data_IF_572341252755
#
_entry.id   IF_572341252755
#
_cell.length_a   1.000
_cell.length_b   1.000
_cell.length_c   1.000
_cell.angle_alpha   90.00
_cell.angle_beta   90.00
_cell.angle_gamma   90.00
#
_symmetry.space_group_name_H-M   'P 1'
#
loop_
_entity.id
_entity.type
_entity.pdbx_description
1 polymer ?
#
# COMPACT_ATOMS: atom_id res chain seq x y z
N UNK A 1 24.69 -1.61 -9.43
CA UNK A 1 24.23 -0.40 -9.82
C UNK A 1 23.46 0.48 -8.97
N UNK A 2 24.00 1.53 -8.21
CA UNK A 2 22.80 2.25 -6.98
C UNK A 2 21.98 3.14 -7.92
N UNK A 3 20.07 3.42 -8.44
CA UNK A 3 20.02 4.53 -8.81
C UNK A 3 19.45 5.26 -7.67
N UNK A 4 19.16 5.03 -6.65
CA UNK A 4 18.81 6.49 -5.97
C UNK A 4 19.59 5.86 -4.48
N UNK A 5 20.38 7.02 -4.09
CA UNK A 5 20.79 6.83 -2.62
C UNK A 5 20.02 8.03 -1.34
N UNK A 6 19.78 7.79 -0.70
CA UNK A 6 19.47 8.88 0.51
C UNK A 6 20.00 8.20 1.54
N UNK A 7 20.44 9.58 2.11
CA UNK A 7 21.73 10.11 3.08
C UNK A 7 20.86 10.93 4.40
N UNK A 8 20.71 10.06 5.04
CA UNK A 8 20.51 11.28 6.56
C UNK A 8 18.95 11.77 6.13
N UNK A 9 18.17 11.56 5.33
CA UNK A 9 16.75 12.37 5.05
C UNK A 9 16.08 12.30 6.34
N UNK A 10 15.41 13.30 6.72
CA UNK A 10 14.67 13.94 7.61
C UNK A 10 13.44 14.72 7.35
N UNK A 11 12.62 14.98 7.80
CA UNK A 11 11.32 15.36 7.46
C UNK A 11 10.36 15.49 8.94
N UNK A 12 9.89 16.72 9.35
CA UNK A 12 8.83 16.52 10.44
C UNK A 12 7.68 17.44 9.73
N UNK A 13 6.60 17.19 10.42
CA UNK A 13 5.06 17.54 10.60
C UNK A 13 5.10 19.02 11.74
N UNK A 14 5.78 20.34 11.93
CA UNK A 14 5.40 21.16 12.97
C UNK A 14 5.92 20.25 13.93
N UNK A 15 5.59 20.21 14.80
CA UNK A 15 6.31 19.67 15.93
C UNK A 15 6.60 17.97 16.34
N UNK A 16 6.02 17.05 15.30
CA UNK A 16 6.42 15.76 14.83
C UNK A 16 7.47 15.39 13.94
N UNK A 17 8.12 14.96 14.34
CA UNK A 17 9.84 14.18 13.58
C UNK A 17 9.39 12.90 13.22
N UNK A 18 8.73 12.55 11.65
CA UNK A 18 8.50 11.79 10.78
C UNK A 18 9.53 10.80 10.38
N UNK A 19 10.64 11.50 10.03
CA UNK A 19 11.64 10.71 9.46
C UNK A 19 12.99 11.42 10.07
N UNK A 20 13.86 10.62 10.25
CA UNK A 20 14.45 11.38 11.83
C UNK A 20 16.76 11.54 10.70
N UNK A 21 16.48 10.14 10.81
CA UNK A 21 17.84 9.96 9.81
C UNK A 21 17.31 8.56 8.80
N UNK A 22 16.74 8.85 7.83
CA UNK A 22 16.56 7.30 6.77
C UNK A 22 18.10 7.57 5.64
N UNK A 23 18.60 6.46 5.85
CA UNK A 23 19.35 6.16 5.13
C UNK A 23 19.15 5.05 4.28
N UNK A 24 19.26 4.80 3.13
CA UNK A 24 19.05 3.57 2.15
C UNK A 24 19.95 3.81 0.94
N UNK A 25 19.66 2.44 0.46
CA UNK A 25 19.97 2.79 -1.26
C UNK A 25 19.17 1.78 -2.23
N UNK A 26 18.96 2.13 -3.27
CA UNK A 26 17.71 1.26 -4.35
C UNK A 26 18.59 0.76 -5.44
N UNK A 27 19.02 -0.54 -5.37
CA UNK A 27 20.05 -0.71 -6.32
C UNK A 27 19.27 -1.31 -7.88
N UNK A 28 19.74 -1.30 -8.92
CA UNK A 28 19.11 -1.23 -10.09
C UNK A 28 18.33 -2.87 -10.26
N UNK A 29 17.07 -3.10 -10.78
CA UNK A 29 16.66 -4.20 -10.71
C UNK A 29 15.86 -4.70 -9.01
N UNK A 30 16.27 -3.97 -8.06
CA UNK A 30 15.91 -4.60 -6.81
C UNK A 30 14.59 -3.80 -6.91
N UNK A 31 13.74 -5.14 -6.17
CA UNK A 31 12.36 -4.76 -5.61
C UNK A 31 12.09 -4.74 -4.29
N UNK A 32 12.09 -3.65 -3.74
CA UNK A 32 12.15 -3.48 -1.90
C UNK A 32 10.82 -3.36 -1.97
N UNK A 33 9.84 -4.06 -0.58
CA UNK A 33 9.08 -3.68 0.30
C UNK A 33 9.50 -2.95 1.62
N UNK A 34 8.67 -1.64 1.65
CA UNK A 34 8.63 -0.54 2.61
C UNK A 34 7.71 -1.13 3.78
N UNK A 35 7.73 -1.44 4.95
CA UNK A 35 7.06 -1.61 6.38
C UNK A 35 7.47 -0.90 7.46
N UNK A 36 6.51 -1.26 8.11
CA UNK A 36 6.56 0.04 9.58
C UNK A 36 5.58 0.67 9.77
N UNK A 37 4.68 0.97 11.26
CA UNK A 37 3.24 0.99 11.60
C UNK A 37 2.80 2.45 10.88
N UNK A 38 1.68 2.49 10.81
CA UNK A 38 1.00 3.59 10.21
C UNK A 38 1.56 4.93 11.02
N UNK A 39 1.59 5.59 10.07
CA UNK A 39 2.21 6.96 10.20
C UNK A 39 3.26 7.04 10.52
N UNK A 40 4.10 5.90 10.29
CA UNK A 40 5.70 5.98 10.39
C UNK A 40 6.48 7.13 9.46
N UNK A 41 5.80 7.62 8.62
CA UNK A 41 5.90 8.16 7.27
C UNK A 41 6.36 7.52 6.03
N UNK A 42 6.11 6.40 5.97
CA UNK A 42 5.79 5.56 4.66
C UNK A 42 6.08 6.00 3.06
N UNK A 43 4.64 6.83 3.30
CA UNK A 43 3.83 8.01 2.31
C UNK A 43 4.91 8.82 2.24
N UNK A 44 5.50 9.98 3.40
CA UNK A 44 6.09 11.15 2.98
C UNK A 44 7.29 10.40 2.25
N UNK A 45 8.28 9.46 2.98
CA UNK A 45 9.37 9.27 2.29
C UNK A 45 9.11 8.73 0.49
N UNK A 46 8.11 8.22 0.16
CA UNK A 46 7.91 7.86 -1.22
C UNK A 46 7.91 9.09 -1.62
N UNK A 47 6.73 10.01 -1.42
CA UNK A 47 6.29 11.75 -2.11
C UNK A 47 8.15 12.22 -2.49
N UNK A 48 8.80 11.97 -0.94
CA UNK A 48 10.05 12.90 -1.23
C UNK A 48 11.08 12.25 -2.23
N UNK A 49 10.71 10.71 -2.55
CA UNK A 49 12.01 10.09 -3.34
C UNK A 49 11.17 10.32 -4.80
N UNK A 50 9.82 11.06 -5.07
CA UNK A 50 9.28 11.52 -6.26
C UNK A 50 9.26 12.36 -6.62
N UNK A 51 9.98 13.26 -5.65
CA UNK A 51 10.14 14.88 -5.89
C UNK A 51 9.14 15.68 -5.74
N UNK A 52 8.27 15.01 -5.09
CA UNK A 52 6.43 15.75 -4.79
C UNK A 52 6.59 16.84 -3.57
N UNK A 53 7.97 15.90 -2.55
CA UNK A 53 7.95 17.09 -1.26
C UNK A 53 9.69 17.09 -1.03
N UNK A 54 9.80 18.55 -1.02
CA UNK A 54 11.11 18.43 -0.19
C UNK A 54 11.20 18.25 1.28
N UNK A 55 12.66 17.23 1.17
CA UNK A 55 13.51 17.06 2.91
C UNK A 55 13.42 18.17 3.74
N UNK A 56 13.55 18.13 4.95
CA UNK A 56 13.96 18.98 5.87
C UNK A 56 15.30 19.02 5.83
N UNK A 57 15.70 17.93 5.90
CA UNK A 57 17.38 17.74 5.75
C UNK A 57 17.77 16.74 5.44
N UNK A 58 19.03 16.40 5.07
CA UNK A 58 19.49 14.78 4.22
C UNK A 58 19.61 15.17 3.01
N UNK A 59 20.25 14.33 2.09
CA UNK A 59 20.15 14.52 0.15
C UNK A 59 19.78 13.28 -0.27
N UNK A 60 19.09 13.46 -1.53
CA UNK A 60 19.39 12.42 -2.28
C UNK A 60 19.50 12.55 -3.74
N UNK A 61 20.81 11.31 -3.77
CA UNK A 61 21.10 11.24 -5.10
C UNK A 61 20.51 10.57 -5.93
N UNK A 62 20.09 10.98 -7.23
CA UNK A 62 19.28 9.95 -8.02
C UNK A 62 20.27 10.02 -9.29
N UNK A 63 20.32 8.84 -10.18
CA UNK A 63 21.08 8.69 -11.21
C UNK A 63 20.42 10.25 -12.83
N UNK A 64 21.65 10.24 -13.36
CA UNK A 64 20.75 11.64 -14.59
C UNK A 64 19.72 10.70 -15.63
N UNK A 65 19.27 11.39 -15.55
CA UNK A 65 18.05 10.54 -16.84
C UNK A 65 17.10 9.49 -15.97
N UNK A 66 17.57 9.20 -14.74
CA UNK A 66 16.64 8.12 -14.17
C UNK A 66 14.73 8.86 -14.43
N UNK A 67 14.38 7.65 -14.94
CA UNK A 67 12.55 7.55 -14.89
C UNK A 67 12.01 7.66 -14.00
N UNK A 68 11.42 7.71 -12.89
CA UNK A 68 10.77 7.71 -11.81
C UNK A 68 9.96 7.84 -11.85
N UNK A 69 8.51 6.57 -11.81
CA UNK A 69 6.97 6.44 -11.97
C UNK A 69 6.66 6.59 -10.44
N UNK A 70 5.57 7.43 -10.08
CA UNK A 70 4.61 7.09 -8.85
C UNK A 70 3.06 6.74 -8.86
N UNK A 71 3.06 5.89 -8.16
CA UNK A 71 1.30 6.10 -8.35
C UNK A 71 0.90 7.01 -7.67
N UNK A 72 0.96 8.43 -7.67
CA UNK A 72 0.00 9.48 -6.87
C UNK A 72 -1.42 9.70 -7.52
N UNK A 73 -2.29 9.87 -6.57
CA UNK A 73 -3.45 10.36 -6.84
C UNK A 73 -3.25 10.95 -8.25
N UNK A 74 -4.49 10.65 -9.08
CA UNK A 74 -5.39 10.70 -10.24
C UNK A 74 -5.12 12.04 -10.79
N UNK A 75 -4.31 13.20 -10.68
CA UNK A 75 -4.69 14.51 -10.96
C UNK A 75 -3.86 14.26 -12.95
N UNK A 76 -3.38 13.49 -13.05
CA UNK A 76 -2.42 13.99 -14.57
C UNK A 76 -3.41 13.13 -16.15
N UNK A 77 -4.37 12.44 -15.76
CA UNK A 77 -5.32 12.19 -16.58
C UNK A 77 -6.68 13.10 -16.99
N UNK A 78 -6.51 13.68 -17.65
CA UNK A 78 -7.63 14.95 -18.09
C UNK A 78 -8.90 13.81 -18.20
N UNK A 79 -9.79 14.43 -17.15
CA UNK A 79 -11.01 13.81 -17.11
C UNK A 79 -11.92 13.98 -18.76
N UNK A 80 -11.72 14.36 -19.72
CA UNK A 80 -12.39 14.55 -21.10
C UNK A 80 -11.76 13.87 -21.39
N UNK A 81 -10.29 12.72 -21.70
CA UNK A 81 -9.96 11.78 -22.42
C UNK A 81 -11.03 10.52 -22.19
N UNK A 82 -11.03 9.50 -23.55
CA UNK A 82 -11.41 7.86 -23.31
C UNK A 82 -10.03 7.34 -22.17
N UNK A 83 -10.99 6.18 -21.48
CA UNK A 83 -9.63 5.17 -20.60
C UNK A 83 -8.43 4.74 -22.28
N UNK A 84 -8.86 4.32 -23.47
CA UNK A 84 -7.99 3.94 -24.12
C UNK A 84 -7.30 5.60 -24.81
N UNK A 85 -7.93 6.12 -24.94
CA UNK A 85 -6.98 7.34 -25.41
C UNK A 85 -5.95 8.12 -24.71
N UNK A 86 -6.25 7.98 -23.16
CA UNK A 86 -4.78 8.42 -22.47
C UNK A 86 -4.29 7.34 -22.18
N UNK A 87 -4.47 5.91 -22.22
CA UNK A 87 -3.34 5.06 -22.69
C UNK A 87 -2.40 5.58 -23.82
N UNK A 88 -3.36 5.53 -25.10
CA UNK A 88 -2.71 6.08 -25.85
C UNK A 88 -1.31 7.28 -26.07
N UNK A 89 -1.75 8.19 -25.41
CA UNK A 89 -0.78 9.24 -25.09
C UNK A 89 0.53 8.59 -24.30
N UNK A 90 0.62 7.28 -23.72
CA UNK A 90 2.08 7.18 -23.31
C UNK A 90 2.70 7.00 -24.45
N UNK A 91 2.33 6.06 -26.30
CA UNK A 91 3.20 5.97 -27.14
C UNK A 91 3.23 6.93 -27.67
N UNK A 92 2.27 8.42 -27.36
CA UNK A 92 2.99 9.34 -28.99
C UNK A 92 4.11 9.53 -29.35
N UNK A 93 5.11 9.23 -28.32
CA UNK A 93 6.21 9.39 -29.27
C UNK A 93 6.40 7.75 -30.30
N UNK A 94 5.91 6.89 -30.38
CA UNK A 94 5.95 6.11 -31.49
C UNK A 94 4.61 6.19 -32.65
N UNK A 95 3.29 6.66 -32.11
CA UNK A 95 2.49 7.58 -33.18
C UNK A 95 3.15 8.54 -33.99
N UNK A 96 3.87 9.06 -33.30
CA UNK A 96 4.18 10.44 -34.01
C UNK A 96 5.56 9.67 -35.07
N UNK A 97 6.08 8.46 -34.82
CA UNK A 97 6.97 7.85 -36.09
C UNK A 97 6.15 6.87 -37.09
N UNK A 98 4.95 6.96 -36.81
CA UNK A 98 3.78 5.97 -37.29
C UNK A 98 3.31 7.07 -38.95
N UNK A 99 2.93 8.04 -37.83
CA UNK A 99 2.35 9.16 -38.98
C UNK A 99 3.27 9.65 -40.26
N UNK A 100 4.86 9.77 -39.83
CA UNK A 100 5.74 10.34 -39.76
C UNK A 100 6.28 9.36 -41.42
N UNK A 101 6.00 8.17 -40.48
CA UNK A 101 6.30 7.00 -41.84
C UNK A 101 5.48 6.79 -43.25
N UNK A 102 3.67 7.07 -42.37
CA UNK A 102 2.75 7.29 -43.63
C UNK A 102 2.66 8.12 -44.59
N UNK A 103 3.57 9.57 -43.66
CA UNK A 103 3.28 11.14 -44.64
C UNK A 103 4.70 10.78 -45.46
N UNK A 104 6.34 10.17 -45.30
CA UNK A 104 7.07 10.03 -46.23
C UNK A 104 6.52 8.93 -47.51
N UNK A 105 5.55 7.76 -46.87
CA UNK A 105 5.07 6.74 -48.15
C UNK A 105 4.57 7.72 -48.99
N UNK A 106 3.55 8.48 -48.84
CA UNK A 106 2.55 9.25 -49.23
C UNK A 106 3.60 10.46 -50.65
N UNK A 107 4.57 11.14 -50.19
CA UNK A 107 5.74 11.85 -50.69
C UNK A 107 6.82 11.63 -51.49
N UNK A 108 6.90 10.11 -51.58
CA UNK A 108 7.51 8.73 -51.89
C UNK A 108 7.18 8.70 -53.48
N UNK A 109 5.77 8.95 -53.58
CA UNK A 109 5.03 8.71 -54.61
C UNK A 109 5.26 9.30 -55.87
N UNK A 110 5.56 11.03 -55.64
CA UNK A 110 5.37 11.97 -56.45
C UNK A 110 7.10 12.92 -56.14
N UNK A 111 7.46 12.11 -55.43
CA UNK A 111 9.65 12.67 -55.20
C UNK A 111 10.18 12.50 -56.57
N UNK A 112 10.87 13.52 -56.96
CA UNK A 112 12.26 13.61 -57.67
C UNK A 112 13.16 12.76 -56.87
N UNK A 113 14.13 12.30 -57.73
CA UNK A 113 15.57 10.77 -57.43
C UNK A 113 16.10 11.84 -56.20
N UNK A 114 16.42 13.21 -55.53
CA UNK A 114 17.15 13.48 -55.12
C UNK A 114 16.58 13.34 -53.67
N UNK A 115 15.43 14.08 -53.45
CA UNK A 115 14.26 13.84 -52.45
C UNK A 115 13.74 12.53 -52.01
N UNK A 116 13.65 11.81 -53.09
CA UNK A 116 13.39 10.34 -52.65
C UNK A 116 14.24 9.97 -52.06
N UNK A 117 15.50 10.02 -51.94
CA UNK A 117 16.91 9.05 -51.65
C UNK A 117 16.80 9.85 -50.06
N UNK A 118 16.88 10.97 -49.69
CA UNK A 118 16.77 11.58 -48.79
C UNK A 118 15.45 10.92 -48.18
N UNK A 119 14.44 10.90 -48.35
CA UNK A 119 13.31 10.55 -47.74
C UNK A 119 13.02 8.61 -47.09
N UNK A 120 13.95 8.18 -48.02
CA UNK A 120 14.13 6.79 -47.99
C UNK A 120 14.91 6.43 -46.71
N UNK A 121 16.05 7.19 -46.78
CA UNK A 121 17.35 7.54 -45.52
C UNK A 121 16.00 7.92 -44.28
N UNK A 122 15.77 8.98 -44.44
CA UNK A 122 14.23 9.13 -43.02
C UNK A 122 13.60 7.98 -42.68
N UNK A 123 13.34 7.46 -43.75
CA UNK A 123 12.01 6.24 -43.38
C UNK A 123 12.63 4.92 -42.39
N UNK A 124 13.90 4.73 -43.41
CA UNK A 124 14.77 3.97 -42.90
C UNK A 124 14.72 3.61 -41.35
N UNK A 125 15.52 5.02 -41.16
CA UNK A 125 15.73 5.30 -39.52
C UNK A 125 15.00 5.62 -38.52
N UNK A 126 13.35 6.12 -39.15
CA UNK A 126 12.19 5.94 -38.53
C UNK A 126 12.26 4.54 -38.17
N UNK A 127 11.84 3.50 -39.11
CA UNK A 127 11.46 2.18 -39.09
C UNK A 127 12.30 1.49 -38.27
N UNK A 128 14.08 1.44 -37.94
CA UNK A 128 14.40 0.93 -37.42
C UNK A 128 14.14 1.10 -35.81
N UNK A 129 14.23 2.81 -35.43
CA UNK A 129 13.70 2.89 -34.37
C UNK A 129 12.68 2.53 -33.78
N UNK A 130 11.12 2.43 -34.82
CA UNK A 130 10.02 2.31 -34.37
C UNK A 130 10.15 0.67 -34.14
N UNK A 131 10.71 -0.23 -34.83
CA UNK A 131 11.23 -1.94 -35.41
C UNK A 131 12.16 -1.85 -32.90
N UNK A 132 13.04 -1.20 -32.48
CA UNK A 132 13.61 -1.22 -31.56
C UNK A 132 12.99 -0.95 -30.58
N UNK A 133 11.68 0.09 -30.34
CA UNK A 133 10.73 0.29 -29.35
C UNK A 133 9.71 -0.50 -29.56
N UNK A 134 9.79 -1.74 -30.12
CA UNK A 134 8.15 -2.35 -30.16
C UNK A 134 7.28 -1.94 -31.24
N UNK A 135 7.53 -0.93 -31.84
CA UNK A 135 6.54 -0.10 -32.23
C UNK A 135 5.07 -0.53 -32.55
N UNK A 136 5.08 -1.85 -33.24
CA UNK A 136 3.82 -3.13 -34.10
C UNK A 136 3.06 -3.62 -32.65
N UNK A 137 3.52 -3.83 -31.53
CA UNK A 137 3.00 -4.47 -30.02
C UNK A 137 2.45 -3.37 -29.15
N UNK A 138 2.50 -2.10 -29.16
CA UNK A 138 2.05 -1.41 -28.24
C UNK A 138 0.30 -1.51 -27.98
N UNK A 139 -0.21 -1.52 -28.99
CA UNK A 139 -2.10 -1.51 -28.81
C UNK A 139 -2.29 -3.10 -28.01
N UNK A 140 -1.41 -4.20 -28.26
CA UNK A 140 -1.71 -5.54 -27.79
C UNK A 140 -1.17 -5.09 -26.45
N UNK A 141 0.23 -4.49 -26.11
CA UNK A 141 0.20 -4.02 -24.85
C UNK A 141 -0.90 -3.20 -23.92
N UNK A 142 -1.52 -2.25 -24.28
CA UNK A 142 -2.25 -1.49 -23.89
C UNK A 142 -3.61 -2.79 -23.34
N UNK A 143 -3.83 -3.94 -24.24
CA UNK A 143 -4.86 -4.57 -24.34
C UNK A 143 -4.75 -5.44 -23.18
N UNK A 144 -3.64 -5.99 -23.02
CA UNK A 144 -3.06 -7.00 -22.01
C UNK A 144 -2.76 -6.46 -20.11
N UNK A 145 -3.02 -4.71 -20.57
CA UNK A 145 -2.61 -4.25 -19.10
C UNK A 145 -4.03 -4.22 -18.46
N UNK A 146 -5.03 -3.79 -19.97
CA UNK A 146 -6.68 -3.56 -19.35
C UNK A 146 -7.09 -4.50 -18.80
N UNK A 147 -6.83 -5.13 -19.82
CA UNK A 147 -7.35 -6.63 -19.26
C UNK A 147 -6.83 -7.65 -17.92
N UNK A 148 -5.48 -7.41 -18.11
CA UNK A 148 -4.83 -7.34 -16.47
C UNK A 148 -5.81 -6.73 -15.20
N UNK A 149 -6.03 -5.85 -15.44
CA UNK A 149 -6.40 -4.65 -14.33
C UNK A 149 -8.39 -5.02 -14.15
N UNK A 150 -8.42 -5.59 -15.03
CA UNK A 150 -10.10 -6.01 -14.65
C UNK A 150 -10.63 -4.78 -15.58
N UNK A 151 -10.17 -4.33 -16.34
CA UNK A 151 -10.58 -2.86 -17.20
C UNK A 151 -11.41 -3.21 -18.37
N UNK A 152 -12.70 -3.46 -18.40
CA UNK A 152 -13.16 -4.32 -19.45
C UNK A 152 -13.31 -3.81 -20.42
N UNK A 153 -13.74 -4.32 -21.91
CA UNK A 153 -13.69 -3.76 -23.29
C UNK A 153 -14.81 -2.73 -23.58
N UNK A 154 -15.88 -2.93 -23.17
CA UNK A 154 -16.97 -2.17 -22.79
C UNK A 154 -16.46 -0.52 -22.48
N UNK A 155 -15.61 -0.46 -21.47
CA UNK A 155 -15.14 0.33 -20.60
C UNK A 155 -13.94 1.55 -21.50
N UNK A 156 -13.59 0.76 -22.44
CA UNK A 156 -12.18 1.30 -23.37
C UNK A 156 -12.44 3.11 -23.85
N UNK A 157 -14.01 2.89 -24.49
CA UNK A 157 -14.34 4.43 -24.89
C UNK A 157 -15.39 5.18 -24.28
N UNK A 158 -15.01 4.75 -22.50
CA UNK A 158 -15.79 5.40 -22.03
C UNK A 158 -14.71 7.00 -21.25
N UNK A 159 -15.74 7.95 -21.03
CA UNK A 159 -14.67 8.85 -20.79
C UNK A 159 -14.23 8.59 -19.27
N UNK A 160 -13.19 9.13 -18.48
CA UNK A 160 -12.37 9.16 -17.70
C UNK A 160 -13.11 9.14 -16.22
N UNK A 161 -13.79 11.03 -16.93
CA UNK A 161 -14.62 11.52 -15.70
C UNK A 161 -16.07 10.55 -15.25
N UNK A 162 -16.75 9.77 -16.33
CA UNK A 162 -17.53 8.81 -15.83
C UNK A 162 -17.02 7.08 -15.16
N UNK A 163 -15.94 7.39 -14.67
CA UNK A 163 -15.27 6.53 -14.00
C UNK A 163 -15.51 6.23 -12.40
N UNK A 164 -15.74 5.43 -12.01
CA UNK A 164 -15.52 5.51 -10.16
C UNK A 164 -14.14 5.91 -9.56
N UNK A 165 -13.86 6.03 -8.93
CA UNK A 165 -12.36 6.43 -7.88
C UNK A 165 -11.31 4.83 -8.27
N UNK A 166 -12.39 3.86 -7.72
CA UNK A 166 -11.19 2.73 -8.13
C UNK A 166 -10.96 2.31 -9.55
N UNK A 167 -11.78 2.66 -10.76
CA UNK A 167 -11.71 2.51 -11.72
C UNK A 167 -10.33 3.56 -12.16
N UNK A 168 -10.88 4.41 -12.06
CA UNK A 168 -9.56 5.95 -12.38
C UNK A 168 -8.38 5.00 -11.62
N UNK A 169 -8.16 4.84 -10.22
CA UNK A 169 -6.77 4.48 -9.91
C UNK A 169 -6.29 3.04 -10.70
N UNK A 170 -7.33 2.22 -11.23
CA UNK A 170 -6.16 1.06 -11.83
C UNK A 170 -6.22 1.65 -13.57
N UNK A 171 -6.98 2.08 -13.62
CA UNK A 171 -6.51 3.65 -15.00
C UNK A 171 -4.69 4.20 -15.01
N UNK A 172 -5.01 4.96 -13.57
CA UNK A 172 -3.17 5.28 -13.29
C UNK A 172 -2.25 4.44 -12.99
N UNK A 173 -2.96 3.17 -12.77
CA UNK A 173 -1.87 2.01 -12.45
C UNK A 173 -1.52 1.61 -14.18
N UNK A 174 -2.72 1.41 -14.38
CA UNK A 174 -2.21 0.94 -16.40
C UNK A 174 -1.32 1.76 -16.70
N UNK A 175 -1.49 3.53 -16.86
CA UNK A 175 -0.85 4.16 -17.25
C UNK A 175 0.49 4.43 -16.85
N UNK A 176 0.86 4.08 -15.49
CA UNK A 176 2.41 3.74 -14.64
C UNK A 176 3.11 2.83 -15.32
N UNK A 177 2.43 1.56 -15.71
CA UNK A 177 2.92 0.64 -15.70
C UNK A 177 3.09 0.28 -17.41
N UNK A 178 2.52 0.67 -18.16
CA UNK A 178 2.97 1.32 -19.89
C UNK A 178 3.62 1.85 -19.96
N UNK A 179 4.17 3.06 -19.13
CA UNK A 179 5.28 3.86 -18.95
C UNK A 179 6.63 3.21 -19.07
N UNK A 180 6.64 2.40 -18.11
CA UNK A 180 7.42 1.67 -18.00
C UNK A 180 9.25 1.97 -17.47
N UNK A 181 8.95 3.08 -16.20
CA UNK A 181 9.81 3.90 -15.84
C UNK A 181 10.85 3.02 -15.19
N UNK A 182 12.34 3.20 -15.28
CA UNK A 182 13.83 2.65 -14.54
C UNK A 182 13.08 2.46 -13.06
N UNK A 183 12.25 3.60 -12.30
CA UNK A 183 11.44 2.99 -11.17
C UNK A 183 10.41 3.16 -11.04
N UNK A 184 9.55 2.16 -9.92
CA UNK A 184 8.34 2.27 -9.77
C UNK A 184 8.11 2.66 -8.29
N UNK A 185 7.17 3.96 -7.70
CA UNK A 185 6.99 3.78 -6.55
C UNK A 185 5.28 3.35 -6.59
N UNK A 186 5.01 2.68 -5.90
CA UNK A 186 3.74 2.30 -5.50
C UNK A 186 3.22 2.41 -3.79
N UNK A 187 2.31 3.38 -3.69
CA UNK A 187 1.66 3.14 -2.60
C UNK A 187 -0.23 2.67 -2.43
N UNK A 188 0.21 1.47 -1.29
CA UNK A 188 -1.04 0.36 -1.82
C UNK A 188 -1.60 -0.18 -2.78
N UNK A 189 -1.11 -0.26 -3.73
CA UNK A 189 -1.37 -1.00 -5.49
C UNK A 189 -2.64 -2.04 -5.67
N UNK A 190 -2.54 -2.45 -4.49
CA UNK A 190 -3.92 -3.59 -4.31
C UNK A 190 -4.97 -3.21 -4.09
N UNK A 191 -4.75 -2.09 -3.07
CA UNK A 191 -6.32 -1.56 -3.02
C UNK A 191 -7.23 -1.70 -4.32
N UNK A 192 -8.60 -1.31 -4.49
CA UNK A 192 -9.31 -1.33 -5.39
C UNK A 192 -9.67 -2.65 -6.55
N UNK A 193 -8.12 -3.34 -6.11
CA UNK A 193 -8.34 -4.97 -6.94
C UNK A 193 -8.66 -5.93 -6.12
N UNK A 194 -9.42 -6.42 -7.17
CA UNK A 194 -10.06 -8.08 -7.12
C UNK A 194 -8.66 -9.26 -7.26
N UNK A 195 -8.68 -10.55 -6.86
CA UNK A 195 -7.98 -11.46 -6.58
C UNK A 195 -7.33 -11.30 -8.16
N UNK A 196 -7.87 -11.71 -9.17
CA UNK A 196 -7.14 -12.04 -10.90
C UNK A 196 -6.66 -10.68 -10.73
N UNK A 197 -7.12 -9.40 -10.79
CA UNK A 197 -6.14 -8.61 -10.96
C UNK A 197 -5.17 -8.36 -9.88
N UNK A 198 -5.02 -8.58 -8.71
CA UNK A 198 -4.06 -8.79 -7.96
C UNK A 198 -2.87 -9.82 -8.31
N UNK A 199 -3.74 -11.14 -9.13
CA UNK A 199 -2.72 -12.32 -9.46
C UNK A 199 -1.68 -11.81 -10.43
N UNK A 200 -2.65 -11.41 -11.36
CA UNK A 200 -2.07 -10.68 -12.99
C UNK A 200 -0.62 -9.57 -12.07
N UNK A 201 -1.04 -8.44 -11.46
CA UNK A 201 -0.08 -7.80 -10.85
C UNK A 201 1.04 -8.09 -10.39
N UNK A 202 0.90 -9.39 -9.43
CA UNK A 202 2.06 -9.95 -8.88
C UNK A 202 3.09 -10.33 -10.21
N UNK A 203 2.54 -11.02 -10.94
CA UNK A 203 3.30 -11.19 -11.90
C UNK A 203 4.03 -10.59 -13.13
N UNK A 204 3.37 -9.77 -13.41
CA UNK A 204 3.93 -8.54 -14.00
C UNK A 204 4.92 -7.85 -13.23
N UNK A 205 4.68 -7.47 -12.02
CA UNK A 205 6.04 -7.07 -11.05
C UNK A 205 7.00 -7.97 -11.08
N UNK A 206 6.69 -9.11 -11.09
CA UNK A 206 8.12 -10.22 -10.85
C UNK A 206 8.67 -10.20 -12.39
N UNK A 207 8.01 -9.80 -13.11
CA UNK A 207 8.93 -9.93 -14.43
C UNK A 207 9.16 -8.53 -14.80
N UNK A 208 9.39 -7.22 -14.16
CA UNK A 208 9.23 -6.49 -14.47
C UNK A 208 10.93 -5.81 -13.66
N UNK A 209 11.47 -5.16 -15.20
CA UNK A 209 13.02 -5.35 -14.91
C UNK A 209 13.37 -4.54 -14.46
N UNK A 210 12.26 -3.29 -14.37
CA UNK A 210 12.78 -1.78 -13.45
C UNK A 210 12.91 -2.37 -11.82
N UNK A 211 13.43 -1.77 -11.12
CA UNK A 211 13.47 -1.26 -9.63
C UNK A 211 11.99 -1.10 -9.01
N UNK A 212 11.30 -1.75 -7.98
CA UNK A 212 10.51 -1.33 -6.87
C UNK A 212 10.73 -0.74 -5.91
N UNK A 213 9.73 0.17 -5.30
CA UNK A 213 9.69 0.74 -4.14
C UNK A 213 7.99 0.43 -4.10
N UNK A 214 7.66 -0.48 -2.83
CA UNK A 214 6.47 -0.84 -2.44
C UNK A 214 5.64 -0.67 -1.24
N UNK A 215 5.00 -0.05 -0.94
CA UNK A 215 4.31 -0.36 0.35
C UNK A 215 2.90 -0.90 -0.27
N UNK A 216 2.81 -1.86 0.81
CA UNK A 216 1.37 -2.79 0.99
C UNK A 216 1.00 -3.41 2.11
N UNK A 217 -0.34 -3.47 2.80
CA UNK A 217 -0.53 -4.01 3.86
C UNK A 217 -0.73 -5.99 3.22
N UNK A 218 -0.96 -5.94 2.26
CA UNK A 218 -0.65 -7.28 1.59
C UNK A 218 0.49 -8.24 1.91
N UNK A 219 0.13 -9.28 2.74
CA UNK A 219 1.79 -9.65 3.09
C UNK A 219 1.84 -10.67 2.01
N UNK A 220 0.98 -11.03 1.33
CA UNK A 220 1.16 -12.62 0.40
C UNK A 220 1.83 -11.66 -0.95
N UNK A 221 1.41 -10.70 -1.52
CA UNK A 221 1.73 -9.99 -2.60
C UNK A 221 3.53 -9.46 -2.23
N UNK A 222 3.87 -8.72 -0.95
CA UNK A 222 5.12 -8.68 -0.77
C UNK A 222 5.80 -9.43 -1.05
N UNK A 223 5.44 -10.72 -0.57
CA UNK A 223 6.50 -11.85 0.02
C UNK A 223 6.45 -12.53 -1.86
N UNK A 224 5.73 -12.38 -2.53
CA UNK A 224 5.94 -12.43 -4.24
C UNK A 224 6.71 -11.97 -4.75
N UNK A 225 6.46 -10.46 -4.91
CA UNK A 225 6.81 -9.59 -5.84
C UNK A 225 8.34 -9.02 -5.13
N UNK A 226 8.60 -8.81 -3.81
CA UNK A 226 9.87 -8.14 -3.32
C UNK A 226 11.13 -9.36 -3.09
N UNK A 227 12.26 -8.31 -2.99
CA UNK A 227 13.43 -9.36 -3.13
C UNK A 227 14.03 -8.71 -1.66
N UNK A 228 13.51 -7.93 -1.18
CA UNK A 228 14.43 -6.77 0.12
C UNK A 228 13.24 -6.12 1.03
N UNK A 229 13.77 -6.12 1.74
CA UNK A 229 12.44 -5.30 2.66
C UNK A 229 13.44 -4.20 3.94
N UNK A 230 12.49 -2.78 3.53
CA UNK A 230 12.76 -1.74 4.18
C UNK A 230 11.91 -1.45 5.75
N UNK A 231 12.64 -1.70 6.74
CA UNK A 231 11.50 -1.12 8.15
C UNK A 231 11.97 0.35 8.38
N UNK A 232 10.82 0.99 7.98
CA UNK A 232 10.80 2.47 8.97
C UNK A 232 10.17 2.28 10.28
N UNK A 233 10.98 2.17 10.82
CA UNK A 233 10.96 1.98 12.25
C UNK A 233 11.66 3.37 13.40
N UNK A 234 11.00 4.22 14.24
CA UNK A 234 11.19 5.47 14.73
C UNK A 234 11.93 6.75 13.88
N UNK A 235 11.90 6.73 12.96
CA UNK A 235 12.16 7.45 11.95
C UNK A 235 13.47 6.90 11.17
N UNK A 236 13.82 6.22 11.19
CA UNK A 236 15.30 5.50 10.67
C UNK A 236 14.75 4.06 9.86
N UNK A 237 15.67 4.09 8.96
CA UNK A 237 15.08 2.33 8.11
C UNK A 237 16.53 1.62 8.30
N UNK A 238 15.97 -0.02 8.66
CA UNK A 238 16.51 -0.88 8.31
C UNK A 238 16.41 -1.59 6.79
N UNK A 239 17.45 -1.79 6.24
CA UNK A 239 16.76 -3.38 5.44
C UNK A 239 17.51 -4.32 5.55
N UNK A 240 16.66 -5.53 4.92
CA UNK A 240 16.78 -6.41 5.19
C UNK A 240 16.55 -7.49 3.36
N UNK A 241 17.85 -8.50 3.29
CA UNK A 241 17.41 -8.84 2.39
C UNK A 241 16.86 -10.64 2.42
N UNK A 242 15.85 -10.46 1.49
CA UNK A 242 14.67 -11.79 1.33
C UNK A 242 13.37 -11.07 1.28
N UNK A 243 12.66 -12.17 1.32
CA UNK A 243 11.51 -11.89 1.01
C UNK A 243 10.44 -11.38 2.01
N UNK A 244 9.31 -11.17 2.29
CA UNK A 244 8.62 -10.41 3.63
C UNK A 244 8.61 -11.97 4.76
N UNK A 245 8.27 -13.05 4.39
CA UNK A 245 8.86 -14.25 5.19
C UNK A 245 9.70 -14.30 5.87
N UNK A 246 11.13 -14.09 5.18
CA UNK A 246 12.30 -13.97 5.47
C UNK A 246 12.57 -13.11 6.78
N UNK A 247 12.19 -11.51 6.24
CA UNK A 247 12.20 -10.25 7.00
C UNK A 247 11.16 -10.63 8.11
N UNK A 248 9.99 -11.25 8.37
CA UNK A 248 9.15 -11.59 9.27
C UNK A 248 10.47 -12.41 10.39
N UNK A 249 10.91 -13.30 9.77
CA UNK A 249 12.06 -14.29 10.78
C UNK A 249 13.35 -13.61 11.16
N UNK A 250 13.89 -12.98 10.51
CA UNK A 250 14.84 -11.86 10.56
C UNK A 250 14.75 -10.83 12.32
N UNK A 251 13.61 -10.48 11.73
CA UNK A 251 12.97 -9.26 12.71
C UNK A 251 12.53 -9.66 13.85
N UNK A 252 11.77 -10.72 14.00
CA UNK A 252 11.49 -12.01 15.41
C UNK A 252 12.91 -11.79 16.08
N UNK A 253 13.89 -12.50 15.32
CA UNK A 253 15.05 -12.92 15.99
C UNK A 253 16.29 -12.04 16.41
N UNK A 254 15.98 -10.86 16.15
CA UNK A 254 16.98 -9.40 15.82
C UNK A 254 16.06 -9.00 17.61
N UNK A 255 14.59 -9.06 17.18
CA UNK A 255 13.88 -8.37 18.53
C UNK A 255 14.55 -9.58 19.92
N UNK A 256 14.19 -10.81 19.62
CA UNK A 256 14.57 -11.48 20.87
C UNK A 256 15.86 -11.56 21.46
N UNK A 257 16.75 -10.88 20.29
CA UNK A 257 18.35 -10.70 20.54
C UNK A 257 18.51 -9.22 21.49
N UNK A 258 17.82 -8.28 20.73
CA UNK A 258 18.08 -7.01 21.36
C UNK A 258 16.99 -7.13 23.01
N UNK A 259 16.34 -7.70 23.22
CA UNK A 259 15.50 -7.93 24.60
C UNK A 259 16.05 -8.95 25.19
N UNK A 260 16.69 -9.77 25.18
CA UNK A 260 17.64 -10.54 26.22
C UNK A 260 18.95 -9.74 26.30
N UNK A 261 19.35 -8.46 25.08
CA UNK A 261 20.55 -7.55 25.70
C UNK A 261 19.93 -6.64 26.64
N UNK A 262 18.92 -6.24 26.03
CA UNK A 262 18.35 -5.55 27.20
C UNK A 262 18.13 -6.05 28.58
N UNK A 263 17.74 -7.35 28.73
CA UNK A 263 17.16 -7.88 30.19
C UNK A 263 18.40 -7.57 31.27
N UNK A 264 19.31 -8.19 30.00
CA UNK A 264 20.69 -8.72 30.73
C UNK A 264 21.68 -7.43 31.57
N UNK A 265 21.56 -6.78 30.74
CA UNK A 265 21.35 -4.74 30.94
C UNK A 265 20.81 -4.24 31.98
N UNK A 266 19.65 -4.59 32.02
CA UNK A 266 19.00 -3.84 33.43
C UNK A 266 19.50 -4.71 34.48
N UNK A 267 19.36 -6.13 34.52
CA UNK A 267 19.47 -7.06 35.64
C UNK A 267 20.91 -6.54 36.21
N UNK A 268 22.18 -6.61 35.41
CA UNK A 268 23.42 -5.78 36.07
C UNK A 268 23.13 -4.45 36.30
N UNK A 269 22.49 -3.03 35.62
CA UNK A 269 22.68 -1.92 36.64
C UNK A 269 21.72 -2.11 37.65
N UNK A 270 20.88 -3.23 37.98
CA UNK A 270 20.18 -3.81 39.22
C UNK A 270 20.97 -4.04 40.46
N UNK A 271 21.91 -4.66 39.78
CA UNK A 271 22.57 -5.46 40.59
C UNK A 271 23.91 -4.61 40.71
N UNK A 272 24.62 -3.16 40.25
CA UNK A 272 25.25 -2.58 40.67
C UNK A 272 24.49 -1.47 41.62
N UNK A 273 23.63 -1.26 41.46
CA UNK A 273 22.73 -0.39 42.03
C UNK A 273 22.66 -0.84 43.38
N UNK A 274 22.17 -1.77 43.57
CA UNK A 274 22.08 -2.71 45.10
C UNK A 274 23.17 -2.47 45.86
N UNK A 275 24.64 -3.20 45.31
CA UNK A 275 25.91 -3.07 46.04
C UNK A 275 25.91 -1.97 46.08
N UNK A 276 26.01 -0.45 45.08
CA UNK A 276 26.21 0.79 45.81
C UNK A 276 25.32 1.44 46.92
N UNK A 277 24.24 0.83 47.05
CA UNK A 277 23.47 1.17 47.91
C UNK A 277 23.78 0.48 49.56
N UNK A 278 24.46 -1.09 48.95
CA UNK A 278 24.59 -1.50 50.29
C UNK A 278 26.22 -0.77 51.20
N UNK A 279 27.00 -0.02 50.14
CA UNK A 279 27.88 0.15 50.52
C UNK A 279 27.82 1.68 51.25
N UNK A 280 27.04 2.47 50.80
CA UNK A 280 25.93 3.57 51.51
C UNK A 280 25.95 2.93 53.05
N UNK A 281 25.18 2.32 53.05
CA UNK A 281 24.79 2.03 54.58
C UNK A 281 25.79 1.68 55.83
N UNK A 282 27.06 1.12 54.88
CA UNK A 282 27.92 0.87 56.18
C UNK A 282 28.73 1.92 56.31
N UNK A 283 28.40 3.60 55.92
CA UNK A 283 28.57 4.58 56.54
C UNK A 283 30.23 4.50 56.97
N UNK A 284 31.17 4.23 55.98
CA UNK A 284 32.60 4.27 56.09
C UNK A 284 33.51 4.56 54.77
N UNK A 285 34.27 5.26 55.05
CA UNK A 285 34.98 6.26 54.67
C UNK A 285 35.61 5.84 53.30
N UNK A 286 36.34 3.99 53.10
CA UNK A 286 36.59 3.60 52.62
C UNK A 286 35.21 2.92 51.32
N UNK A 287 34.17 2.60 52.38
CA UNK A 287 32.91 2.06 51.42
C UNK A 287 32.01 3.20 50.44
N UNK A 288 31.88 4.51 50.83
CA UNK A 288 31.37 5.59 50.46
C UNK A 288 32.26 5.99 48.92
N UNK A 289 33.76 5.36 49.16
CA UNK A 289 35.21 5.99 48.37
C UNK A 289 34.47 4.93 47.09
N UNK A 290 34.42 3.13 47.82
CA UNK A 290 34.05 2.45 46.58
C UNK A 290 32.61 2.49 46.10
N UNK A 291 31.43 2.96 46.10
CA UNK A 291 30.34 3.38 45.83
C UNK A 291 30.70 4.96 44.63
N UNK A 292 30.99 5.82 44.87
CA UNK A 292 31.42 6.70 44.30
C UNK A 292 32.44 6.15 43.08
N UNK A 293 32.75 5.24 42.98
CA UNK A 293 33.94 4.87 42.05
C UNK A 293 32.58 4.03 40.69
N UNK A 294 32.15 3.26 41.98
CA UNK A 294 31.25 2.06 40.91
C UNK A 294 29.66 3.37 40.29
N UNK A 295 29.36 4.26 40.89
CA UNK A 295 28.25 5.54 40.39
C UNK A 295 29.52 5.57 38.91
N UNK A 296 30.45 6.43 39.12
CA UNK A 296 31.05 7.07 38.08
C UNK A 296 31.63 5.94 36.51
N UNK A 297 31.63 4.72 37.41
CA UNK A 297 31.61 3.53 36.29
C UNK A 297 30.11 3.10 35.81
N UNK A 298 28.73 3.15 36.64
CA UNK A 298 27.56 3.31 35.87
C UNK A 298 27.64 4.39 35.20
N UNK A 299 27.48 5.70 35.66
CA UNK A 299 27.22 6.88 34.60
C UNK A 299 28.02 6.66 33.31
N UNK A 300 28.93 5.73 32.83
CA UNK A 300 29.70 5.71 31.54
C UNK A 300 28.71 4.82 30.60
N UNK A 301 27.94 3.90 31.13
CA UNK A 301 27.43 2.82 30.81
C UNK A 301 26.17 3.51 29.62
N UNK A 302 26.51 3.19 28.25
CA UNK A 302 25.80 3.48 27.70
C UNK A 302 24.39 2.28 27.88
N UNK A 303 23.15 3.04 28.36
CA UNK A 303 21.64 2.51 28.03
C UNK A 303 21.29 2.32 27.00
N UNK A 304 21.05 0.86 26.86
CA UNK A 304 20.12 -0.03 25.96
C UNK A 304 18.55 0.78 26.05
N UNK A 305 18.44 1.05 25.10
CA UNK A 305 16.45 1.35 24.92
C UNK A 305 15.95 0.21 24.77
N UNK A 306 14.92 0.44 25.28
CA UNK A 306 14.21 -1.28 25.46
C UNK A 306 13.77 -1.29 23.92
N UNK A 307 13.16 -2.25 23.43
CA UNK A 307 12.80 -2.32 22.27
C UNK A 307 11.84 -2.53 22.28
N UNK A 308 11.06 -1.73 21.04
CA UNK A 308 9.64 -1.37 21.13
C UNK A 308 8.72 -2.65 20.68
N UNK A 309 8.50 -3.45 21.43
CA UNK A 309 7.14 -4.35 20.66
C UNK A 309 6.03 -3.78 20.17
N UNK A 310 5.64 -4.17 19.32
CA UNK A 310 4.07 -3.72 18.41
C UNK A 310 3.37 -4.08 19.31
N UNK A 311 2.38 -2.98 19.51
CA UNK A 311 0.96 -3.22 20.50
C UNK A 311 0.12 -4.50 19.57
N UNK A 312 -0.49 -5.14 19.60
CA UNK A 312 -1.41 -6.11 18.88
C UNK A 312 -2.54 -5.33 19.85
N UNK A 313 -3.06 -4.35 19.63
CA UNK A 313 -4.56 -4.48 19.95
C UNK A 313 -5.35 -6.05 20.06
N UNK A 314 -5.77 -6.31 20.89
CA UNK A 314 -6.48 -7.68 21.10
C UNK A 314 -7.93 -7.39 21.35
N UNK A 315 -9.00 -7.14 20.37
CA UNK A 315 -10.31 -7.11 20.40
C UNK A 315 -10.98 -8.53 21.14
N UNK A 316 -11.61 -8.24 21.82
CA UNK A 316 -12.53 -9.48 22.49
C UNK A 316 -13.86 -8.97 22.43
N UNK A 317 -14.53 -9.70 21.67
CA UNK A 317 -15.73 -9.49 20.95
C UNK A 317 -16.99 -10.65 22.53
N UNK A 318 -17.63 -10.21 23.08
CA UNK A 318 -18.16 -11.65 23.56
C UNK A 318 -19.76 -11.34 23.41
N UNK A 319 -20.34 -11.82 22.83
CA UNK A 319 -21.80 -11.69 22.65
C UNK A 319 -22.53 -11.42 24.05
N UNK A 320 -23.54 -10.30 24.04
CA UNK A 320 -24.62 -9.99 24.74
C UNK A 320 -25.22 -10.73 25.58
N UNK A 321 -25.51 -11.58 25.04
CA UNK A 321 -27.11 -12.65 24.20
C UNK A 321 -26.36 -13.67 23.74
N UNK A 322 -26.91 -15.16 24.13
CA UNK A 322 -27.13 -16.42 23.34
C UNK A 322 -28.10 -16.44 22.54
N UNK A 323 -27.34 -16.47 21.45
CA UNK A 323 -28.48 -16.69 19.77
C UNK A 323 -28.64 -18.02 19.85
N UNK A 324 -29.94 -18.41 19.23
CA UNK A 324 -30.38 -19.59 18.47
C UNK A 324 -29.26 -19.96 17.93
N UNK A 325 -29.09 -21.27 17.29
CA UNK A 325 -28.09 -22.10 16.61
C UNK A 325 -27.99 -21.97 14.91
N UNK A 326 -29.68 -21.20 14.62
CA UNK A 326 -29.05 -20.32 13.14
C UNK A 326 -29.32 -19.13 12.93
N UNK A 327 -28.21 -18.27 12.63
CA UNK A 327 -27.78 -17.25 12.82
C UNK A 327 -28.54 -16.09 11.45
N UNK A 328 -28.69 -16.66 10.14
CA UNK A 328 -28.81 -15.81 9.27
C UNK A 328 -29.38 -17.31 8.11
N UNK A 329 -30.75 -17.12 7.63
CA UNK A 329 -31.04 -17.70 6.59
C UNK A 329 -31.05 -16.52 5.58
N UNK A 330 -30.87 -17.09 4.45
CA UNK A 330 -31.15 -16.26 3.00
C UNK A 330 -31.94 -17.63 1.84
N UNK A 331 -33.10 -17.02 1.07
CA UNK A 331 -33.87 -17.78 0.11
C UNK A 331 -34.24 -16.94 -0.85
N UNK A 332 -33.40 -17.77 -2.01
CA UNK A 332 -34.06 -17.22 -3.57
C UNK A 332 -33.65 -15.81 -3.67
N UNK A 333 -32.31 -14.81 -3.10
CA UNK A 333 -32.38 -13.31 -3.22
C UNK A 333 -31.90 -13.42 -4.32
N UNK A 334 -32.57 -12.22 -5.04
CA UNK A 334 -32.04 -11.77 -5.80
C UNK A 334 -32.57 -10.17 -6.29
N UNK A 335 -31.69 -9.57 -6.99
CA UNK A 335 -31.22 -8.03 -7.08
C UNK A 335 -30.87 -7.75 -8.50
N UNK A 336 -31.23 -6.63 -8.90
CA UNK A 336 -31.20 -5.91 -10.25
C UNK A 336 -31.42 -4.36 -10.14
N UNK A 337 -30.54 -3.73 -11.08
CA UNK A 337 -30.43 -2.11 -11.13
C UNK A 337 -30.78 -1.89 -12.27
N UNK A 338 -31.46 -1.02 -12.77
CA UNK A 338 -32.37 -0.16 -13.70
C UNK A 338 -31.98 -1.55 -15.19
N UNK A 339 -32.52 -2.65 -14.47
CA UNK A 339 -33.14 -4.39 -15.62
C UNK A 339 -31.60 -4.89 -15.64
N UNK A 340 -30.62 -4.79 -14.84
CA UNK A 340 -29.74 -5.67 -14.72
C UNK A 340 -29.33 -6.44 -13.51
N UNK A 341 -29.16 -7.52 -13.69
CA UNK A 341 -29.18 -8.33 -12.96
C UNK A 341 -28.04 -8.31 -11.79
N UNK A 342 -28.19 -7.78 -10.66
CA UNK A 342 -26.74 -7.96 -10.12
C UNK A 342 -26.43 -9.52 -9.51
N UNK A 343 -27.07 -10.20 -9.07
CA UNK A 343 -26.98 -11.57 -8.50
C UNK A 343 -28.76 -11.99 -8.46
N UNK A 344 -29.06 -13.46 -8.58
CA UNK A 344 -30.35 -14.10 -9.03
C UNK A 344 -30.27 -15.56 -8.18
N UNK A 345 -31.32 -15.68 -7.64
CA UNK A 345 -31.65 -17.07 -6.85
C UNK A 345 -30.12 -17.24 -5.23
N UNK A 346 -29.60 -16.40 -4.92
CA UNK A 346 -28.57 -16.44 -3.97
C UNK A 346 -29.52 -17.52 -3.03
N UNK A 347 -28.93 -18.42 -2.11
CA UNK A 347 -29.75 -19.02 -1.11
C UNK A 347 -28.32 -19.42 -0.44
N UNK A 348 -28.42 -19.38 1.16
CA UNK A 348 -27.01 -19.84 1.92
C UNK A 348 -27.95 -19.44 3.52
N UNK A 349 -27.03 -20.46 4.01
CA UNK A 349 -27.55 -20.16 5.82
C UNK A 349 -26.20 -20.17 6.19
N UNK A 350 -26.31 -19.15 8.22
CA UNK A 350 -24.53 -19.06 8.97
C UNK A 350 -25.43 -19.62 9.97
N UNK A 351 -24.64 -20.65 10.62
CA UNK A 351 -24.50 -20.97 12.08
C UNK A 351 -24.13 -20.27 12.91
N UNK A 352 -24.61 -19.92 13.92
CA UNK A 352 -23.66 -19.70 14.96
C UNK A 352 -22.09 -20.05 15.51
N UNK A 353 -22.18 -19.22 15.08
CA UNK A 353 -20.11 -19.17 15.36
C UNK A 353 -19.18 -19.54 13.47
N UNK A 354 -20.30 -19.77 12.77
CA UNK A 354 -19.78 -19.64 11.45
C UNK A 354 -18.71 -18.01 11.20
N UNK A 355 -17.65 -18.38 9.93
CA UNK A 355 -16.70 -17.18 9.92
C UNK A 355 -16.71 -17.42 8.30
N UNK A 356 -17.31 -17.05 7.91
CA UNK A 356 -17.95 -16.79 6.39
C UNK A 356 -16.75 -15.62 5.50
N UNK A 357 -15.64 -15.86 4.35
CA UNK A 357 -15.23 -14.70 3.51
C UNK A 357 -16.40 -14.76 1.94
N UNK A 358 -16.85 -13.52 1.69
CA UNK A 358 -17.48 -13.66 0.47
C UNK A 358 -16.64 -12.63 -0.50
N UNK A 359 -16.20 -13.45 -1.36
CA UNK A 359 -15.32 -13.54 -2.29
C UNK A 359 -16.12 -13.45 -3.46
N UNK A 360 -15.32 -12.57 -4.89
CA UNK A 360 -15.66 -12.58 -5.94
C UNK A 360 -15.42 -11.58 -7.14
N UNK A 361 -15.22 -11.10 -8.05
CA UNK A 361 -14.75 -9.86 -8.43
C UNK A 361 -15.46 -8.48 -8.20
N UNK A 362 -15.02 -7.70 -8.84
CA UNK A 362 -15.54 -6.17 -8.42
C UNK A 362 -16.59 -5.81 -9.37
N UNK A 363 -17.91 -5.41 -8.72
CA UNK A 363 -18.89 -5.25 -9.10
C UNK A 363 -19.96 -6.36 -9.20
N UNK A 364 -19.98 -7.40 -8.73
CA UNK A 364 -20.33 -8.81 -8.61
C UNK A 364 -22.08 -8.43 -7.47
N UNK A 365 -22.02 -7.35 -6.50
CA UNK A 365 -22.62 -7.25 -6.00
C UNK A 365 -22.41 -7.95 -4.41
N UNK A 366 -21.36 -7.40 -3.86
CA UNK A 366 -21.36 -8.33 -2.53
C UNK A 366 -21.66 -7.27 -1.68
N UNK A 367 -21.33 -6.17 -2.01
CA UNK A 367 -21.35 -4.63 -1.06
C UNK A 367 -23.31 -4.77 -0.82
N UNK A 368 -23.83 -5.05 -2.50
CA UNK A 368 -25.17 -4.65 -1.98
C UNK A 368 -25.80 -6.21 -1.69
N UNK A 369 -25.63 -6.87 -1.52
CA UNK A 369 -25.77 -8.66 -0.32
C UNK A 369 -25.66 -7.83 1.13
N UNK A 370 -24.40 -7.45 1.43
CA UNK A 370 -24.52 -6.67 2.48
C UNK A 370 -25.33 -5.37 2.72
N UNK A 371 -25.72 -4.56 2.24
CA UNK A 371 -26.51 -3.65 1.98
C UNK A 371 -28.29 -3.79 2.52
N UNK A 372 -28.51 -5.14 1.40
CA UNK A 372 -29.68 -5.61 1.80
C UNK A 372 -30.20 -6.74 3.30
N UNK A 373 -28.56 -7.33 3.59
CA UNK A 373 -28.60 -7.97 4.97
C UNK A 373 -28.58 -7.09 6.05
N UNK A 374 -28.51 -6.05 5.60
CA UNK A 374 -28.09 -4.71 6.62
C UNK A 374 -29.80 -3.49 7.04
N UNK A 375 -30.47 -4.21 6.12
CA UNK A 375 -31.90 -3.71 5.57
C UNK A 375 -32.19 -1.95 4.81
N UNK A 376 -30.99 -1.96 4.54
CA UNK A 376 -30.31 -0.41 4.05
C UNK A 376 -31.13 -0.54 2.80
N UNK A 377 -31.25 -1.47 1.57
CA UNK A 377 -31.92 -1.76 0.59
C UNK A 377 -32.91 -2.98 0.40
N UNK A 378 -33.96 -2.90 0.11
CA UNK A 378 -34.56 -4.32 -0.39
C UNK A 378 -34.40 -4.88 -1.99
N UNK A 379 -34.73 -6.65 -1.45
CA UNK A 379 -34.40 -7.27 -2.70
C UNK A 379 -35.61 -7.11 -3.87
N UNK A 380 -35.27 -7.88 -4.78
CA UNK A 380 -36.79 -7.61 -5.70
C UNK A 380 -37.41 -9.23 -5.46
N UNK A 381 -36.39 -9.85 -5.22
CA UNK A 381 -37.09 -11.35 -4.71
C UNK A 381 -36.22 -12.05 -3.88
N UNK A 382 -36.84 -13.03 -3.31
CA UNK A 382 -36.40 -13.77 -2.04
C UNK A 382 -36.75 -13.13 -0.46
N UNK A 383 -35.94 -13.41 -0.04
CA UNK A 383 -36.23 -13.22 1.73
C UNK A 383 -34.70 -13.48 2.13
N UNK A 384 -34.34 -12.33 3.46
CA UNK A 384 -33.55 -12.40 4.65
C UNK A 384 -34.33 -12.84 5.88
N UNK A 385 -34.36 -13.86 6.35
CA UNK A 385 -34.32 -14.41 8.24
C UNK A 385 -33.02 -14.62 8.90
N UNK A 386 -33.35 -13.43 10.14
CA UNK A 386 -32.13 -13.68 10.92
C UNK A 386 -32.90 -14.21 12.39
N UNK A 387 -31.96 -15.37 12.63
CA UNK A 387 -32.72 -15.81 14.45
C UNK A 387 -32.68 -15.51 15.36
N UNK A 388 -33.23 -15.85 16.34
CA UNK A 388 -33.87 -14.97 17.57
C UNK A 388 -32.39 -14.72 18.42
N UNK A 389 -32.76 -13.40 18.59
CA UNK A 389 -31.33 -12.91 19.40
C UNK A 389 -30.32 -12.44 18.34
N UNK A 390 -30.83 -11.93 17.73
CA UNK A 390 -28.94 -11.45 16.79
C UNK A 390 -29.46 -10.06 16.26
N UNK A 391 -28.13 -9.24 16.71
CA UNK A 391 -27.93 -7.87 17.13
C UNK A 391 -27.07 -8.39 15.23
N UNK A 392 -27.55 -6.88 14.51
CA UNK A 392 -26.16 -6.66 13.43
C UNK A 392 -25.87 -5.81 13.94
N UNK A 393 -24.37 -5.71 14.05
CA UNK A 393 -23.26 -4.83 13.57
C UNK A 393 -22.63 -4.84 12.32
N UNK A 394 -22.87 -3.58 11.39
CA UNK A 394 -21.83 -3.64 10.06
C UNK A 394 -20.96 -2.52 10.02
N UNK A 395 -19.88 -2.77 9.86
CA UNK A 395 -18.52 -2.25 9.72
C UNK A 395 -18.45 -1.38 8.32
N UNK A 396 -18.81 -0.38 7.39
CA UNK A 396 -18.91 0.17 6.27
C UNK A 396 -17.53 0.67 5.80
N UNK A 397 -16.95 0.64 4.29
CA UNK A 397 -15.36 0.66 4.11
C UNK A 397 -15.60 2.45 4.02
N UNK A 398 -16.81 2.94 4.06
CA UNK A 398 -16.60 4.37 3.75
C UNK A 398 -17.09 5.11 5.46
N UNK A 399 -17.25 4.56 6.54
CA UNK A 399 -17.54 4.99 7.64
C UNK A 399 -18.56 6.35 7.31
N UNK A 400 -19.30 6.40 7.00
CA UNK A 400 -20.20 7.13 6.77
C UNK A 400 -21.08 7.65 8.05
N UNK A 401 -21.52 7.64 8.64
CA UNK A 401 -21.88 6.68 9.84
C UNK A 401 -21.49 8.05 11.31
N UNK A 402 -20.33 8.49 11.30
CA UNK A 402 -19.60 9.05 12.07
C UNK A 402 -19.86 10.28 12.07
N UNK A 403 -20.18 11.41 13.22
CA UNK A 403 -20.58 12.75 12.97
C UNK A 403 -19.00 13.47 13.12
N UNK A 404 -18.63 13.99 12.14
CA UNK A 404 -17.40 14.82 12.45
C UNK A 404 -16.85 16.19 13.29
N UNK A 405 -18.38 16.96 13.50
CA UNK A 405 -18.40 17.63 14.47
C UNK A 405 -18.38 17.39 15.78
N UNK A 406 -18.44 16.08 16.01
CA UNK A 406 -17.95 15.09 17.16
C UNK A 406 -16.27 14.69 17.67
N UNK A 407 -16.04 14.80 18.68
CA UNK A 407 -14.98 14.24 19.27
C UNK A 407 -15.02 12.93 18.97
N UNK A 408 -13.70 11.96 18.80
CA UNK A 408 -14.01 10.74 19.06
C UNK A 408 -14.49 10.23 20.19
N UNK A 409 -14.37 10.89 21.62
CA UNK A 409 -15.16 10.39 22.48
C UNK A 409 -16.46 10.78 22.98
N UNK A 410 -16.72 11.96 22.36
CA UNK A 410 -18.79 12.29 22.50
C UNK A 410 -19.20 11.62 21.53
N UNK A 411 -18.89 10.79 20.37
CA UNK A 411 -19.12 10.18 19.19
C UNK A 411 -19.69 8.75 19.59
N UNK A 412 -18.49 7.69 20.73
CA UNK A 412 -18.48 6.97 21.45
C UNK A 412 -19.65 6.96 22.41
N UNK A 413 -19.38 8.05 23.40
CA UNK A 413 -20.18 8.03 24.47
C UNK A 413 -21.89 8.37 24.01
N UNK A 414 -22.22 8.93 23.13
CA UNK A 414 -23.67 9.19 21.84
C UNK A 414 -24.07 8.24 21.81
N UNK A 415 -23.19 6.97 20.80
CA UNK A 415 -23.66 5.28 20.47
C UNK A 415 -23.93 4.81 22.26
N UNK A 416 -23.33 4.84 23.22
CA UNK A 416 -23.25 4.22 24.39
C UNK A 416 -23.49 5.09 25.56
N UNK A 417 -24.62 5.88 26.06
CA UNK A 417 -24.38 6.63 26.58
C UNK A 417 -24.50 5.78 28.21
N UNK A 418 -24.57 4.40 28.66
CA UNK A 418 -24.94 3.76 29.58
C UNK A 418 -23.26 3.36 29.66
N UNK A 419 -22.28 3.28 29.22
CA UNK A 419 -21.07 3.40 29.71
C UNK A 419 -20.68 4.47 30.25
N UNK A 420 -19.86 3.90 31.29
CA UNK A 420 -18.92 5.11 32.27
C UNK A 420 -17.59 5.31 31.43
N UNK A 421 -17.62 6.41 31.59
CA UNK A 421 -16.14 7.62 30.70
C UNK A 421 -14.68 6.88 30.64
N UNK A 422 -14.52 5.88 31.56
CA UNK A 422 -13.15 5.07 32.28
C UNK A 422 -13.30 4.58 30.89
N UNK A 423 -14.21 3.71 31.15
CA UNK A 423 -14.63 2.57 30.02
C UNK A 423 -14.52 2.63 28.51
N UNK A 424 -15.07 3.50 27.99
CA UNK A 424 -14.83 3.94 26.75
C UNK A 424 -13.36 4.84 26.66
N UNK A 425 -13.06 5.39 27.35
CA UNK A 425 -11.27 6.01 27.34
C UNK A 425 -10.52 4.72 27.69
N UNK A 426 -10.78 3.67 27.61
CA UNK A 426 -9.90 2.58 27.90
C UNK A 426 -9.97 1.51 26.79
N UNK A 427 -11.32 1.49 25.71
CA UNK A 427 -11.16 1.07 24.92
C UNK A 427 -10.73 1.92 23.59
N UNK A 428 -11.08 3.70 23.30
CA UNK A 428 -10.37 4.47 22.13
C UNK A 428 -8.63 4.00 22.78
#
# INVERSE_FOLDING_TARGET
MILISVQELQKSFGVHEVLRSVTFSLQKGEKMGLVGVNGCGKTTLMRIIAGEMQPDGGTIHRNKDLRVGYLAQLDDIPLTDTVWGALLKVFEPIRVMERRMAEIEKLLESADPETALRLSSEYQRLTESYNAQQGYAYEGEILRVLNGLGLKPEMHQRQVSTLSGGERTRLSLAKLLLQKPDIILMDEPTNHLDLEAIEWLQDYLTDYKGSLLLISHDRYFLDHVCTTMGELLGGKMIKFTGNYTEYMKKRTADFETRMKAYELQQKEIQREQAIIERYRRFNREKSIKAAESREKRLAKVERLEKPVEEQHVRFSFDARRRSGEEALEVRELSKSFEGQPVFQNLSFKLRTGDRVALIGPNGVGKSTLFRILTHQINPDHGSVRFGTNIDIGYYDQHQQNLNPQNTILDEVWNAFPKLEQTRIRSAL
#
